data_IF_080809055969
#
_entry.id   IF_080809055969
#
_cell.length_a   1.000
_cell.length_b   1.000
_cell.length_c   1.000
_cell.angle_alpha   90.00
_cell.angle_beta   90.00
_cell.angle_gamma   90.00
#
_symmetry.space_group_name_H-M   'P 1'
#
loop_
_entity.id
_entity.type
_entity.pdbx_description
1 polymer ?
#
# COMPACT_ATOMS: atom_id res chain seq x y z
N UNK A 1 -3.34 4.47 -28.36
CA UNK A 1 -4.15 5.27 -27.52
C UNK A 1 -3.10 6.18 -26.85
N UNK A 2 -3.59 7.67 -26.68
CA UNK A 2 -3.00 8.42 -25.34
C UNK A 2 -3.96 7.90 -24.04
N UNK A 3 -3.11 7.42 -22.91
CA UNK A 3 -3.68 7.10 -22.11
C UNK A 3 -3.47 7.97 -20.67
N UNK A 4 -3.88 8.69 -19.99
CA UNK A 4 -3.61 9.09 -18.99
C UNK A 4 -4.05 8.28 -17.71
N UNK A 5 -2.46 7.78 -16.39
CA UNK A 5 -2.74 6.63 -15.76
C UNK A 5 -2.93 7.61 -14.64
N UNK A 6 -3.96 8.00 -13.55
CA UNK A 6 -3.74 8.40 -12.03
C UNK A 6 -3.01 7.67 -11.50
N UNK A 7 -2.14 7.98 -10.26
CA UNK A 7 -1.96 7.26 -9.12
C UNK A 7 -1.22 6.12 -9.88
N UNK A 8 0.03 6.34 -11.14
CA UNK A 8 0.44 5.61 -11.90
C UNK A 8 1.75 5.12 -10.89
N UNK A 9 2.00 6.05 -9.65
CA UNK A 9 3.44 5.41 -9.26
C UNK A 9 2.76 4.42 -7.79
N UNK A 10 1.60 3.58 -8.35
CA UNK A 10 0.85 3.07 -7.12
C UNK A 10 1.54 1.81 -7.38
N UNK A 11 0.38 0.66 -6.56
CA UNK A 11 0.71 -0.75 -6.81
C UNK A 11 -0.48 -0.98 -8.41
N UNK A 12 -1.23 -0.49 -8.72
CA UNK A 12 -2.06 -1.10 -9.30
C UNK A 12 -1.50 -0.64 -10.38
N UNK A 13 -1.58 1.22 -10.28
CA UNK A 13 -1.23 2.02 -11.75
C UNK A 13 0.00 1.79 -12.22
N UNK A 14 1.37 1.75 -11.68
CA UNK A 14 2.51 1.15 -12.02
C UNK A 14 2.42 -0.25 -13.03
N UNK A 15 1.89 -1.20 -12.99
CA UNK A 15 1.47 -2.12 -13.53
C UNK A 15 0.63 -1.80 -15.01
N UNK A 16 -0.49 -1.67 -14.90
CA UNK A 16 -1.33 -0.57 -15.86
C UNK A 16 -0.99 0.41 -16.70
N UNK A 17 0.17 1.55 -16.22
CA UNK A 17 1.49 1.94 -17.26
C UNK A 17 2.07 1.18 -17.40
N UNK A 18 2.82 0.51 -17.42
CA UNK A 18 3.98 -1.07 -17.69
C UNK A 18 3.35 -1.20 -18.89
N UNK A 19 1.64 -2.08 -18.79
CA UNK A 19 0.84 -2.75 -20.06
C UNK A 19 1.19 -1.85 -20.81
N UNK A 20 0.31 -0.95 -20.52
CA UNK A 20 -0.04 0.05 -21.64
C UNK A 20 0.80 0.44 -22.86
N UNK A 21 2.15 1.11 -21.63
CA UNK A 21 3.53 1.23 -22.61
C UNK A 21 4.37 -0.01 -23.37
N UNK A 22 3.87 -1.10 -22.66
CA UNK A 22 4.75 -2.22 -23.48
C UNK A 22 3.59 -2.67 -24.79
N UNK A 23 2.59 -2.44 -24.87
CA UNK A 23 1.66 -2.41 -25.68
C UNK A 23 1.70 -1.37 -27.01
N UNK A 24 2.79 -0.57 -26.78
CA UNK A 24 2.87 0.88 -27.83
C UNK A 24 2.02 1.98 -27.47
N UNK A 25 1.21 2.26 -26.91
CA UNK A 25 0.73 3.50 -26.34
C UNK A 25 1.06 4.17 -26.03
N UNK A 26 0.98 5.52 -25.91
CA UNK A 26 1.35 6.83 -25.59
C UNK A 26 0.79 7.41 -23.75
N UNK A 27 1.82 7.16 -22.97
CA UNK A 27 1.53 6.74 -21.19
C UNK A 27 1.67 7.93 -21.04
N UNK A 28 1.07 8.73 -20.08
CA UNK A 28 0.94 10.37 -19.04
C UNK A 28 0.52 9.83 -17.77
N UNK A 29 1.79 9.64 -17.42
CA UNK A 29 1.91 9.00 -15.94
C UNK A 29 1.79 10.23 -14.90
N UNK A 30 0.54 10.26 -14.26
CA UNK A 30 0.45 11.26 -13.45
C UNK A 30 0.72 10.49 -11.44
N UNK A 31 1.46 11.69 -10.75
CA UNK A 31 1.74 10.95 -9.75
C UNK A 31 1.93 12.33 -8.95
N UNK A 32 2.21 12.35 -7.25
CA UNK A 32 2.56 13.54 -6.49
C UNK A 32 4.24 13.23 -6.60
N UNK A 33 4.76 12.65 -6.81
CA UNK A 33 6.41 12.50 -6.40
C UNK A 33 6.57 12.23 -7.69
N UNK A 34 7.35 12.97 -8.82
CA UNK A 34 7.68 12.82 -10.02
C UNK A 34 8.92 12.65 -10.18
N UNK A 35 9.64 13.19 -9.44
CA UNK A 35 11.24 13.01 -9.52
C UNK A 35 11.32 11.64 -9.27
N UNK A 36 10.83 10.72 -7.68
CA UNK A 36 11.33 9.53 -7.29
C UNK A 36 10.37 8.36 -8.32
N UNK A 37 9.57 8.86 -9.35
CA UNK A 37 8.42 8.07 -10.09
C UNK A 37 9.26 8.50 -11.32
N UNK A 38 10.25 9.11 -11.85
CA UNK A 38 10.86 9.15 -12.89
C UNK A 38 12.18 8.51 -12.71
N UNK A 39 12.57 8.67 -11.58
CA UNK A 39 14.19 7.80 -11.43
C UNK A 39 13.40 6.34 -11.27
N UNK A 40 12.56 5.63 -11.05
CA UNK A 40 12.15 4.44 -11.19
C UNK A 40 11.63 4.01 -12.40
N UNK A 41 10.75 4.69 -13.37
CA UNK A 41 10.59 4.36 -14.69
C UNK A 41 10.50 5.93 -15.65
N UNK A 42 12.60 5.83 -16.27
CA UNK A 42 12.05 6.78 -16.94
C UNK A 42 12.13 6.82 -18.27
N UNK A 43 11.27 5.75 -18.41
CA UNK A 43 10.82 5.57 -19.93
C UNK A 43 9.09 5.88 -20.16
N UNK A 44 8.25 6.32 -18.93
CA UNK A 44 6.82 7.09 -18.94
C UNK A 44 7.06 8.32 -18.89
N UNK A 45 6.13 9.63 -19.34
CA UNK A 45 5.77 10.90 -19.44
C UNK A 45 5.40 10.93 -18.37
N UNK A 46 6.03 11.68 -17.17
CA UNK A 46 5.37 11.97 -15.67
C UNK A 46 5.18 13.54 -15.65
N UNK A 47 3.72 13.49 -15.27
CA UNK A 47 3.05 14.61 -14.57
C UNK A 47 2.72 14.92 -13.44
N UNK A 48 3.01 15.84 -13.04
CA UNK A 48 2.63 15.83 -10.94
C UNK A 48 1.51 16.18 -11.36
N UNK A 49 0.45 15.17 -9.94
CA UNK A 49 -0.80 15.50 -9.63
C UNK A 49 -0.88 15.83 -8.24
N UNK A 50 -1.50 16.01 -7.28
CA UNK A 50 -1.98 15.93 -6.05
C UNK A 50 -3.37 15.98 -6.18
N UNK A 51 -4.40 14.69 -5.97
CA UNK A 51 -6.12 14.54 -5.78
C UNK A 51 -6.48 15.96 -4.27
N UNK A 52 -5.57 15.97 -3.44
CA UNK A 52 -5.97 16.88 -2.17
C UNK A 52 -5.98 18.45 -2.76
N UNK A 53 -5.52 18.67 -3.61
CA UNK A 53 -5.62 20.32 -3.97
C UNK A 53 -6.17 20.42 -5.50
N UNK A 54 -5.67 19.39 -6.07
CA UNK A 54 -5.99 19.87 -7.57
C UNK A 54 -7.50 19.75 -7.88
N UNK A 55 -7.72 20.74 -9.14
CA UNK A 55 -8.79 21.68 -9.77
C UNK A 55 -8.87 20.59 -10.73
N UNK A 56 -10.34 21.42 -11.28
CA UNK A 56 -10.83 20.92 -12.62
C UNK A 56 -9.99 21.40 -13.54
N UNK A 57 -9.49 22.51 -13.79
CA UNK A 57 -8.26 23.77 -14.03
C UNK A 57 -7.09 22.72 -13.89
N UNK A 58 -6.65 22.42 -13.09
CA UNK A 58 -5.37 21.70 -13.06
C UNK A 58 -5.12 20.66 -13.72
N UNK A 59 -6.48 19.83 -14.27
CA UNK A 59 -6.22 19.41 -15.07
C UNK A 59 -6.31 19.09 -16.60
N UNK A 60 -7.22 20.70 -16.76
CA UNK A 60 -7.03 21.00 -18.36
C UNK A 60 -5.70 20.55 -18.68
N UNK A 61 -4.29 20.98 -18.82
CA UNK A 61 -3.38 20.81 -19.39
C UNK A 61 -2.52 19.43 -19.70
N UNK A 62 -3.05 18.51 -18.54
CA UNK A 62 -2.88 17.45 -18.65
C UNK A 62 -3.68 16.18 -19.50
N UNK A 63 -4.73 16.64 -19.39
CA UNK A 63 -5.78 16.01 -20.59
C UNK A 63 -5.54 15.87 -21.97
N UNK A 64 -4.93 17.45 -22.20
CA UNK A 64 -4.85 17.85 -23.37
C UNK A 64 -4.21 16.19 -24.27
N UNK A 65 -5.22 15.98 -25.86
CA UNK A 65 -4.54 14.96 -26.46
C UNK A 65 -4.88 13.58 -25.74
N UNK A 66 -5.53 13.14 -24.54
CA UNK A 66 -5.90 12.02 -24.03
C UNK A 66 -7.18 11.24 -24.37
N UNK A 67 -6.66 10.02 -24.73
CA UNK A 67 -8.45 9.08 -25.53
C UNK A 67 -9.02 8.80 -24.28
N UNK A 68 -8.00 7.91 -23.24
CA UNK A 68 -8.68 7.24 -21.74
C UNK A 68 -8.07 7.37 -20.50
N UNK A 69 -8.92 8.25 -19.53
CA UNK A 69 -8.48 7.75 -18.61
C UNK A 69 -8.54 7.17 -17.49
N UNK A 70 -7.59 6.24 -16.94
CA UNK A 70 -7.36 5.26 -15.94
C UNK A 70 -7.19 5.90 -14.47
N UNK A 71 -8.35 6.42 -13.37
CA UNK A 71 -7.72 6.43 -12.30
C UNK A 71 -7.83 5.45 -11.13
N UNK A 72 -6.32 5.29 -11.40
CA UNK A 72 -5.67 4.43 -9.63
C UNK A 72 -5.16 4.42 -8.55
N UNK A 73 -5.97 6.19 -8.52
CA UNK A 73 -5.61 6.86 -7.05
C UNK A 73 -6.38 5.98 -5.89
N UNK A 74 -5.75 5.82 -4.99
CA UNK A 74 -6.27 4.97 -3.79
C UNK A 74 -5.86 5.34 -2.62
N UNK A 75 -6.39 5.83 -1.52
CA UNK A 75 -5.69 5.97 0.04
C UNK A 75 -7.09 4.44 0.97
N UNK A 76 -6.32 3.80 1.36
CA UNK A 76 -7.10 2.67 2.20
C UNK A 76 -7.18 3.72 3.69
N UNK A 77 -6.49 4.48 3.82
CA UNK A 77 -6.38 4.94 5.43
C UNK A 77 -5.97 6.30 5.50
N UNK A 78 -6.63 7.26 6.32
CA UNK A 78 -6.14 8.65 6.51
C UNK A 78 -4.80 8.45 7.28
N UNK A 79 -3.85 9.60 6.96
CA UNK A 79 -2.52 10.00 7.72
C UNK A 79 -2.25 10.91 7.62
N UNK A 80 -0.77 11.34 8.24
CA UNK A 80 0.32 12.30 7.86
C UNK A 80 0.05 12.50 6.33
N UNK A 81 -0.32 13.30 5.31
CA UNK A 81 -0.02 13.34 3.88
C UNK A 81 -1.10 12.48 2.91
N UNK A 82 -2.12 12.05 3.87
CA UNK A 82 -2.88 11.05 2.86
C UNK A 82 -4.26 11.11 3.59
N UNK A 83 -5.40 11.47 2.83
CA UNK A 83 -6.46 12.02 3.09
C UNK A 83 -7.45 10.93 2.15
N UNK A 84 -7.94 10.37 3.03
CA UNK A 84 -8.96 8.75 1.99
C UNK A 84 -10.15 9.98 1.30
N UNK A 85 -10.96 10.46 2.00
CA UNK A 85 -12.01 11.53 1.20
C UNK A 85 -11.29 12.81 -0.10
N UNK A 86 -10.76 13.33 0.11
CA UNK A 86 -9.97 14.16 -0.46
C UNK A 86 -9.53 13.31 -1.88
N UNK A 87 -9.03 11.79 -1.97
CA UNK A 87 -8.33 11.30 -2.85
C UNK A 87 -9.58 10.44 -3.60
N UNK A 88 -10.39 10.12 -2.65
CA UNK A 88 -11.37 8.83 -3.18
C UNK A 88 -12.72 9.96 -3.75
N UNK A 89 -13.18 10.94 -3.26
CA UNK A 89 -14.33 11.62 -3.70
C UNK A 89 -13.88 13.16 -4.28
N UNK A 90 -13.15 14.00 -3.80
CA UNK A 90 -13.21 15.54 -4.07
C UNK A 90 -12.05 15.61 -5.36
N UNK A 91 -11.17 14.77 -5.42
CA UNK A 91 -10.14 14.90 -6.24
C UNK A 91 -9.82 14.15 -7.59
N UNK A 92 -11.21 12.86 -7.13
CA UNK A 92 -11.22 12.23 -8.17
C UNK A 92 -12.84 12.76 -9.37
N UNK A 93 -13.84 13.73 -7.99
CA UNK A 93 -14.59 14.51 -9.17
C UNK A 93 -14.09 15.75 -10.26
N UNK A 94 -13.27 15.96 -9.63
CA UNK A 94 -12.14 17.04 -9.72
C UNK A 94 -11.76 16.70 -11.63
N UNK A 95 -11.34 15.18 -11.13
CA UNK A 95 -10.52 14.52 -12.33
C UNK A 95 -11.59 14.28 -13.17
N UNK A 96 -12.99 13.95 -12.90
CA UNK A 96 -14.12 13.14 -13.95
C UNK A 96 -14.92 14.11 -14.21
N UNK A 97 -14.98 15.38 -13.73
CA UNK A 97 -15.16 16.80 -14.50
C UNK A 97 -14.50 17.64 -15.31
N UNK A 98 -12.84 17.20 -14.92
CA UNK A 98 -12.13 17.66 -16.05
C UNK A 98 -12.16 16.91 -17.45
N UNK A 99 -12.23 15.55 -17.04
CA UNK A 99 -12.28 14.75 -18.20
C UNK A 99 -13.15 15.32 -19.01
N UNK A 100 -14.65 15.06 -18.86
CA UNK A 100 -15.72 16.07 -19.55
C UNK A 100 -15.72 16.85 -20.34
N UNK A 101 -15.13 17.90 -19.60
CA UNK A 101 -14.92 18.85 -20.21
C UNK A 101 -14.03 19.44 -21.28
N UNK A 102 -12.51 18.20 -20.60
CA UNK A 102 -12.23 17.63 -22.04
C UNK A 102 -12.46 17.12 -23.36
N UNK A 103 -13.24 16.42 -22.91
CA UNK A 103 -14.08 15.59 -24.35
C UNK A 103 -12.87 14.31 -24.18
N UNK A 104 -12.52 13.86 -22.96
CA UNK A 104 -11.82 12.33 -22.78
C UNK A 104 -13.03 11.36 -23.21
N UNK A 105 -12.56 10.23 -24.11
CA UNK A 105 -13.27 9.55 -24.88
C UNK A 105 -14.11 8.56 -23.42
N UNK A 106 -12.98 8.14 -22.81
CA UNK A 106 -13.52 7.34 -22.24
C UNK A 106 -12.45 6.91 -20.74
N UNK A 107 -13.26 7.13 -19.31
CA UNK A 107 -13.06 7.27 -18.15
C UNK A 107 -12.87 6.13 -17.28
N UNK A 108 -11.67 5.16 -16.57
CA UNK A 108 -11.78 3.90 -16.35
C UNK A 108 -11.54 4.25 -14.94
N UNK A 109 -12.48 4.08 -13.87
CA UNK A 109 -12.10 4.17 -12.18
C UNK A 109 -11.76 2.84 -11.49
N UNK A 110 -11.06 2.59 -10.93
CA UNK A 110 -10.60 1.50 -10.37
C UNK A 110 -11.08 2.06 -8.77
N UNK A 111 -12.20 0.90 -8.56
CA UNK A 111 -12.61 0.85 -7.33
C UNK A 111 -12.24 -0.14 -6.82
N UNK A 112 -13.40 -0.97 -5.59
CA UNK A 112 -12.96 -2.56 -4.50
C UNK A 112 -14.81 -3.24 -4.90
N UNK A 113 -14.20 -4.60 -4.51
CA UNK A 113 -15.24 -5.36 -4.61
C UNK A 113 -15.31 -4.97 -2.98
N UNK A 114 -16.75 -5.34 -2.75
CA UNK A 114 -17.47 -5.12 -1.53
C UNK A 114 -17.65 -3.92 -0.55
N UNK A 115 -17.33 -2.64 -1.24
CA UNK A 115 -17.75 -1.54 -0.81
C UNK A 115 -18.88 -1.17 -0.63
N UNK A 116 -20.36 -2.21 -1.25
CA UNK A 116 -21.34 -2.11 -1.14
C UNK A 116 -21.62 -2.61 0.20
N UNK A 117 -21.47 -3.81 0.40
CA UNK A 117 -21.36 -4.79 1.46
C UNK A 117 -20.34 -4.28 2.51
N UNK A 118 -19.59 -3.51 2.30
CA UNK A 118 -18.54 -2.97 3.69
C UNK A 118 -19.44 -1.16 4.06
N UNK A 119 -20.55 -1.32 3.81
CA UNK A 119 -21.08 0.01 3.87
C UNK A 119 -20.95 0.31 5.34
N UNK A 120 -20.28 1.54 5.88
CA UNK A 120 -20.24 1.60 7.39
C UNK A 120 -19.03 2.25 7.66
N UNK A 121 -17.79 1.78 6.86
CA UNK A 121 -16.42 2.28 6.94
C UNK A 121 -15.85 3.56 5.82
N UNK A 122 -15.33 4.28 6.54
CA UNK A 122 -15.29 5.44 6.06
C UNK A 122 -14.55 5.26 4.39
N UNK A 123 -14.27 3.85 4.47
CA UNK A 123 -13.35 3.98 3.02
C UNK A 123 -13.88 3.45 1.95
N UNK A 124 -15.32 2.41 2.69
CA UNK A 124 -15.98 2.05 1.56
C UNK A 124 -17.32 3.09 1.23
N UNK A 125 -17.48 4.41 1.84
CA UNK A 125 -18.46 5.27 2.27
C UNK A 125 -17.82 6.65 1.00
N UNK A 126 -16.29 6.62 1.13
CA UNK A 126 -15.53 7.51 0.11
C UNK A 126 -15.30 6.94 -1.22
N UNK A 127 -15.20 5.66 -1.70
CA UNK A 127 -15.27 4.50 -2.70
C UNK A 127 -16.81 4.89 -3.50
N UNK A 128 -17.41 4.70 -2.94
CA UNK A 128 -18.95 4.83 -3.52
C UNK A 128 -19.68 6.10 -3.73
N UNK A 129 -18.90 6.94 -3.01
CA UNK A 129 -19.18 8.82 -3.35
C UNK A 129 -18.08 8.97 -4.68
N UNK A 130 -17.26 8.38 -4.61
CA UNK A 130 -16.08 8.75 -6.06
C UNK A 130 -17.16 7.99 -7.48
N UNK A 131 -17.80 6.39 -6.93
CA UNK A 131 -18.09 5.84 -8.18
C UNK A 131 -19.76 6.51 -8.47
N UNK A 132 -19.72 7.50 -7.06
CA UNK A 132 -21.46 8.14 -7.62
C UNK A 132 -21.02 9.31 -8.82
N UNK A 133 -19.80 9.81 -8.05
CA UNK A 133 -19.46 11.27 -9.09
C UNK A 133 -19.20 11.00 -10.21
N UNK A 134 -18.45 9.83 -10.94
CA UNK A 134 -18.17 9.53 -11.85
C UNK A 134 -19.49 9.05 -12.92
N UNK A 135 -20.27 8.52 -12.50
CA UNK A 135 -21.64 8.35 -12.86
C UNK A 135 -22.78 9.36 -13.07
N UNK A 136 -22.49 10.67 -12.25
CA UNK A 136 -22.94 11.68 -12.41
C UNK A 136 -22.54 12.76 -14.19
N UNK A 137 -21.18 12.16 -14.39
CA UNK A 137 -20.68 13.09 -15.55
C UNK A 137 -21.35 12.25 -16.98
N UNK A 138 -21.20 12.66 -18.09
CA UNK A 138 -21.50 12.41 -19.26
C UNK A 138 -20.48 12.06 -20.11
N UNK A 139 -19.76 10.92 -19.56
CA UNK A 139 -18.97 10.37 -20.01
C UNK A 139 -18.78 8.91 -20.42
N UNK A 140 -18.48 8.43 -21.08
CA UNK A 140 -17.70 7.00 -21.60
C UNK A 140 -17.52 6.44 -20.12
N UNK A 141 -18.19 5.86 -19.17
CA UNK A 141 -17.03 5.54 -17.86
C UNK A 141 -17.39 4.07 -17.38
N UNK A 142 -16.41 3.48 -16.86
CA UNK A 142 -16.42 1.98 -16.42
C UNK A 142 -15.84 1.85 -15.27
N UNK A 143 -16.50 1.31 -14.19
CA UNK A 143 -16.07 1.28 -12.54
C UNK A 143 -15.82 0.05 -12.53
N UNK A 144 -14.36 -0.30 -12.31
CA UNK A 144 -13.47 -1.80 -11.96
C UNK A 144 -13.97 -2.03 -10.83
N UNK A 145 -14.10 -3.19 -9.94
CA UNK A 145 -13.97 -2.98 -8.52
C UNK A 145 -13.17 -4.64 -8.25
N UNK A 146 -11.53 -4.53 -7.93
CA UNK A 146 -10.50 -5.62 -8.15
C UNK A 146 -11.01 -5.84 -6.78
N UNK A 147 -11.27 -7.51 -6.93
CA UNK A 147 -11.21 -8.45 -5.47
C UNK A 147 -9.62 -8.19 -4.96
N UNK A 148 -9.19 -9.52 -4.43
CA UNK A 148 -8.00 -9.93 -3.59
C UNK A 148 -6.47 -9.52 -4.96
N UNK A 149 -6.14 -8.75 -5.20
CA UNK A 149 -5.48 -8.16 -6.28
C UNK A 149 -3.67 -9.57 -5.36
N UNK A 150 -3.28 -9.86 -6.31
CA UNK A 150 -2.12 -10.79 -6.44
C UNK A 150 -1.22 -10.77 -7.34
N UNK A 151 0.12 -10.45 -6.72
CA UNK A 151 1.11 -10.21 -7.62
C UNK A 151 2.54 -10.81 -6.96
N UNK A 152 3.63 -10.41 -8.35
CA UNK A 152 4.98 -10.87 -7.62
C UNK A 152 5.44 -9.66 -6.36
N UNK A 153 5.12 -8.77 -6.76
CA UNK A 153 5.61 -7.58 -5.73
C UNK A 153 4.26 -7.61 -4.99
N UNK A 154 4.48 -6.86 -3.51
CA UNK A 154 3.59 -7.44 -2.40
C UNK A 154 3.25 -5.85 -1.89
N UNK A 155 1.87 -5.51 -1.47
CA UNK A 155 1.23 -4.13 -0.67
C UNK A 155 0.58 -5.06 0.35
N UNK A 156 0.10 -3.68 0.69
CA UNK A 156 -1.14 -3.48 1.95
C UNK A 156 -1.18 -5.22 2.91
N UNK A 157 -2.36 -5.32 2.40
CA UNK A 157 -2.82 -6.81 3.05
C UNK A 157 -1.97 -7.82 2.37
N UNK A 158 -1.56 -8.00 1.35
CA UNK A 158 -0.69 -9.43 0.64
C UNK A 158 0.41 -9.33 1.34
N UNK A 159 0.98 -7.75 1.52
CA UNK A 159 2.10 -8.16 2.22
C UNK A 159 2.51 -8.48 3.67
N UNK A 160 1.41 -8.13 4.64
CA UNK A 160 1.29 -9.11 5.54
C UNK A 160 0.55 -10.27 5.67
N UNK A 161 0.19 -10.86 5.30
CA UNK A 161 0.07 -12.10 4.55
C UNK A 161 1.08 -13.07 4.88
N UNK A 162 2.00 -12.39 3.36
CA UNK A 162 3.51 -13.33 3.19
C UNK A 162 4.02 -12.83 4.30
N UNK A 163 4.01 -12.05 5.00
CA UNK A 163 5.06 -11.73 6.26
C UNK A 163 4.75 -13.08 7.35
N UNK A 164 3.48 -12.96 7.60
CA UNK A 164 3.01 -13.85 8.41
C UNK A 164 2.82 -15.27 7.98
N UNK A 165 3.01 -15.56 6.76
CA UNK A 165 3.65 -16.90 6.05
C UNK A 165 5.11 -17.23 6.74
N UNK A 166 5.77 -16.00 6.83
CA UNK A 166 7.12 -16.35 7.62
C UNK A 166 7.71 -16.49 8.60
N UNK A 167 6.39 -17.17 9.49
CA UNK A 167 6.59 -17.23 10.49
C UNK A 167 6.54 -18.79 11.11
N UNK A 168 7.95 -19.02 12.22
CA UNK A 168 8.49 -20.46 11.68
C UNK A 168 7.43 -21.48 12.02
N UNK A 169 6.69 -21.26 13.29
CA UNK A 169 5.91 -22.18 14.07
C UNK A 169 4.27 -22.25 14.00
N UNK A 170 4.55 -20.87 13.82
CA UNK A 170 2.80 -20.47 14.34
C UNK A 170 2.25 -19.74 13.42
N UNK A 171 1.40 -19.52 12.38
CA UNK A 171 0.82 -18.44 11.67
C UNK A 171 -0.78 -17.88 12.36
N UNK A 172 -0.39 -16.71 12.85
CA UNK A 172 -1.77 -15.86 13.44
C UNK A 172 -2.43 -15.47 11.95
N UNK A 173 -3.56 -16.11 12.61
CA UNK A 173 -4.66 -15.45 11.64
C UNK A 173 -6.08 -15.37 12.41
N UNK A 174 -6.27 -13.79 11.72
CA UNK A 174 -7.23 -13.34 12.32
C UNK A 174 -8.58 -13.66 11.25
N UNK A 175 -9.59 -14.36 12.06
CA UNK A 175 -10.61 -14.94 11.51
C UNK A 175 -10.23 -16.22 10.59
N UNK A 176 -10.24 -16.24 9.12
CA UNK A 176 -9.56 -17.54 8.51
C UNK A 176 -10.31 -17.99 7.64
N UNK A 177 -11.90 -18.10 7.83
CA UNK A 177 -12.60 -18.10 7.04
C UNK A 177 -13.08 -17.18 6.10
N UNK A 178 -13.10 -15.92 5.80
CA UNK A 178 -13.11 -14.95 5.27
C UNK A 178 -12.87 -15.40 4.01
N UNK A 179 -13.38 -15.54 2.35
CA UNK A 179 -13.27 -16.38 1.53
C UNK A 179 -13.16 -14.74 0.50
N UNK A 180 -12.15 -15.04 -0.48
CA UNK A 180 -11.69 -14.61 -1.63
C UNK A 180 -12.17 -14.68 -2.90
N UNK A 181 -12.04 -13.96 -3.56
CA UNK A 181 -11.75 -14.77 -5.46
C UNK A 181 -10.38 -14.14 -6.09
N UNK A 182 -9.09 -14.51 -5.65
CA UNK A 182 -7.83 -13.63 -6.11
C UNK A 182 -7.88 -13.74 -7.45
N UNK A 183 -7.66 -12.41 -8.00
CA UNK A 183 -7.05 -11.98 -9.38
C UNK A 183 -5.65 -11.72 -9.76
N UNK A 184 -5.24 -12.12 -10.63
CA UNK A 184 -3.81 -12.04 -11.03
C UNK A 184 -3.65 -10.65 -11.52
N UNK A 185 -2.30 -9.87 -10.88
CA UNK A 185 -2.19 -8.24 -11.43
C UNK A 185 -2.06 -8.38 -13.09
N UNK A 186 -1.70 -9.37 -13.59
CA UNK A 186 -1.23 -9.57 -15.23
C UNK A 186 -3.15 -9.33 -15.57
N UNK A 187 -3.94 -10.34 -15.34
CA UNK A 187 -5.06 -10.13 -15.50
C UNK A 187 -5.65 -9.24 -15.50
N UNK A 188 -5.57 -8.53 -14.17
CA UNK A 188 -6.26 -7.25 -13.99
C UNK A 188 -6.03 -6.47 -14.87
N UNK A 189 -4.70 -6.13 -15.21
CA UNK A 189 -3.87 -5.19 -16.64
C UNK A 189 -4.33 -5.46 -18.08
N UNK A 190 -4.59 -6.82 -18.26
CA UNK A 190 -5.49 -7.37 -19.70
C UNK A 190 -6.78 -7.04 -19.34
N UNK A 191 -7.46 -7.29 -18.28
CA UNK A 191 -8.93 -6.16 -18.33
C UNK A 191 -9.28 -4.88 -18.43
N UNK A 192 -8.32 -4.41 -17.99
CA UNK A 192 -7.84 -2.77 -17.90
C UNK A 192 -8.02 -2.01 -19.40
N UNK A 193 -7.13 -2.94 -20.09
CA UNK A 193 -6.41 -2.54 -21.64
C UNK A 193 -7.54 -3.01 -22.46
N UNK A 194 -8.34 -3.73 -22.51
CA UNK A 194 -9.10 -4.72 -23.78
C UNK A 194 -10.51 -4.04 -23.13
N UNK A 195 -10.67 -3.47 -21.75
CA UNK A 195 -11.74 -2.77 -21.68
C UNK A 195 -11.85 -0.68 -21.98
N UNK A 196 -10.46 -0.83 -22.22
CA UNK A 196 -10.09 0.49 -22.83
C UNK A 196 -10.64 0.66 -24.28
N UNK A 197 -10.77 -0.13 -24.96
CA UNK A 197 -10.49 0.15 -26.63
C UNK A 197 -12.14 0.34 -26.96
N UNK A 198 -12.73 1.54 -27.87
CA UNK A 198 -13.65 1.63 -28.13
C UNK A 198 -14.63 0.68 -28.24
N UNK A 199 -14.50 -0.21 -28.81
CA UNK A 199 -15.57 -1.19 -28.72
C UNK A 199 -15.85 -2.00 -27.60
N UNK A 200 -15.43 -1.96 -26.77
CA UNK A 200 -15.56 -2.22 -25.52
C UNK A 200 -16.76 -1.81 -24.08
N UNK A 201 -18.05 -2.25 -23.23
CA UNK A 201 -19.05 -1.91 -22.72
C UNK A 201 -18.84 -0.58 -22.30
N UNK A 202 -19.76 0.25 -22.11
CA UNK A 202 -20.14 1.48 -21.51
C UNK A 202 -20.56 1.53 -20.08
N UNK A 203 -20.49 3.02 -19.65
CA UNK A 203 -21.28 3.06 -19.01
C UNK A 203 -21.68 1.35 -17.33
N UNK A 204 -21.05 1.12 -16.79
CA UNK A 204 -21.08 -0.41 -16.31
C UNK A 204 -19.87 -0.63 -15.01
N UNK A 205 -20.34 -1.81 -14.79
CA UNK A 205 -19.22 -1.94 -13.66
C UNK A 205 -18.71 -2.79 -13.95
N UNK A 206 -17.71 -3.72 -13.55
CA UNK A 206 -17.17 -5.09 -13.30
C UNK A 206 -16.57 -5.33 -12.19
N UNK A 207 -17.25 -6.21 -11.61
CA UNK A 207 -15.97 -7.30 -10.26
C UNK A 207 -15.01 -7.97 -10.87
N UNK A 208 -14.27 -7.24 -11.01
CA UNK A 208 -12.79 -8.01 -11.35
C UNK A 208 -12.23 -9.03 -10.34
N UNK A 209 -12.83 -10.20 -10.31
CA UNK A 209 -12.55 -11.48 -9.74
C UNK A 209 -11.88 -12.48 -10.19
N UNK A 210 -11.12 -13.60 -9.44
CA UNK A 210 -10.36 -14.45 -10.55
C UNK A 210 -11.93 -15.98 -10.47
N UNK A 211 -11.35 -16.44 -10.73
CA UNK A 211 -12.06 -18.08 -10.81
C UNK A 211 -12.71 -18.44 -9.84
N UNK A 212 -11.72 -18.76 -9.25
CA UNK A 212 -11.32 -19.56 -7.56
C UNK A 212 -11.50 -18.89 -6.78
N UNK A 213 -12.48 -19.61 -6.01
CA UNK A 213 -12.62 -19.44 -4.54
C UNK A 213 -11.96 -20.01 -3.25
N UNK A 214 -11.17 -19.09 -2.78
CA UNK A 214 -10.40 -19.46 -1.10
C UNK A 214 -10.67 -18.61 -0.20
N UNK A 215 -10.31 -19.39 0.98
CA UNK A 215 -10.10 -18.71 2.53
C UNK A 215 -8.70 -18.18 2.34
N UNK A 216 -8.92 -17.32 3.56
CA UNK A 216 -7.99 -16.77 4.18
C UNK A 216 -6.69 -17.99 4.56
N UNK A 217 -7.20 -18.59 5.50
CA UNK A 217 -6.43 -19.97 5.94
C UNK A 217 -5.80 -20.80 4.49
N UNK A 218 -6.58 -20.84 3.48
CA UNK A 218 -6.44 -21.74 2.65
C UNK A 218 -5.46 -20.92 1.54
N UNK A 219 -5.15 -19.70 1.84
CA UNK A 219 -4.60 -18.59 1.10
C UNK A 219 -3.13 -18.55 1.86
N UNK A 220 -3.14 -18.58 3.24
CA UNK A 220 -2.11 -18.66 3.73
C UNK A 220 -1.28 -19.95 4.06
N UNK A 221 -2.13 -21.03 3.87
CA UNK A 221 -1.47 -22.76 3.53
C UNK A 221 -0.52 -22.40 2.11
N UNK A 222 -1.71 -21.98 1.42
CA UNK A 222 -1.28 -22.04 -0.35
C UNK A 222 0.30 -21.10 -0.35
N UNK A 223 0.72 -19.81 0.11
CA UNK A 223 1.67 -19.05 0.13
C UNK A 223 2.82 -19.54 0.93
N UNK A 224 2.43 -20.57 2.25
CA UNK A 224 3.46 -20.67 2.68
C UNK A 224 4.01 -22.26 2.01
N UNK A 225 2.84 -23.35 1.35
CA UNK A 225 3.75 -23.71 0.42
C UNK A 225 4.40 -23.06 -0.91
N UNK A 226 3.99 -22.50 -1.45
CA UNK A 226 4.95 -21.36 -2.52
C UNK A 226 6.21 -20.92 -1.96
N UNK A 227 5.96 -20.55 -0.42
CA UNK A 227 7.49 -19.94 -0.55
C UNK A 227 8.33 -21.28 -0.12
N UNK A 228 8.00 -22.31 -0.28
CA UNK A 228 8.91 -23.48 0.44
C UNK A 228 9.21 -23.62 1.83
N UNK A 229 7.94 -23.24 2.74
CA UNK A 229 8.16 -22.78 4.28
C UNK A 229 7.26 -24.49 4.65
N UNK A 230 8.05 -25.23 5.35
CA UNK A 230 7.35 -26.28 6.06
C UNK A 230 5.77 -26.10 6.46
N UNK A 231 4.60 -26.98 6.82
CA UNK A 231 3.75 -26.19 7.74
C UNK A 231 3.60 -26.23 8.92
N UNK A 232 3.07 -25.07 9.00
CA UNK A 232 2.46 -24.26 10.25
C UNK A 232 1.42 -24.62 10.50
N UNK A 233 1.53 -24.34 12.08
CA UNK A 233 0.44 -24.50 12.70
C UNK A 233 -0.62 -22.96 12.63
N UNK A 234 -1.57 -22.94 11.74
CA UNK A 234 -2.69 -21.94 11.85
C UNK A 234 -3.21 -21.97 13.15
N UNK A 235 -2.73 -20.56 13.79
CA UNK A 235 -3.58 -19.78 15.21
C UNK A 235 -4.86 -19.33 14.72
N UNK A 236 -6.23 -19.62 15.15
CA UNK A 236 -7.26 -18.54 14.63
C UNK A 236 -7.42 -17.59 16.01
N UNK A 237 -6.49 -16.48 15.75
CA UNK A 237 -6.69 -15.21 16.49
C UNK A 237 -7.91 -14.45 16.70
N UNK A 238 -8.54 -14.93 18.11
CA UNK A 238 -9.79 -14.14 18.79
C UNK A 238 -10.07 -12.36 18.59
N UNK A 239 -10.72 -12.05 17.71
CA UNK A 239 -10.43 -10.36 17.25
C UNK A 239 -10.36 -9.86 18.55
N UNK A 240 -10.64 -9.79 19.97
CA UNK A 240 -10.39 -9.34 21.03
C UNK A 240 -9.42 -9.11 21.72
N UNK A 241 -8.82 -10.34 20.86
CA UNK A 241 -6.80 -10.58 21.21
C UNK A 241 -6.02 -9.71 20.14
N UNK A 242 -6.62 -9.60 18.82
CA UNK A 242 -6.54 -8.93 17.85
C UNK A 242 -6.10 -7.16 18.11
N UNK A 243 -7.32 -6.99 18.71
CA UNK A 243 -8.08 -5.44 19.03
C UNK A 243 -6.75 -4.88 19.02
N UNK A 244 -5.26 -4.90 20.07
CA UNK A 244 -4.68 -3.79 20.80
C UNK A 244 -3.83 -4.14 19.99
N UNK A 245 -3.42 -4.64 18.85
CA UNK A 245 -2.10 -4.46 17.94
C UNK A 245 -3.18 -4.11 16.85
N UNK A 246 -4.19 -4.03 16.52
CA UNK A 246 -4.67 -2.52 15.61
C UNK A 246 -5.03 -1.53 16.17
N UNK A 247 -4.78 -1.25 17.40
CA UNK A 247 -5.23 0.15 17.53
C UNK A 247 -3.95 0.59 17.92
N UNK A 248 -2.69 -0.14 18.27
CA UNK A 248 -1.32 0.28 18.32
C UNK A 248 -1.00 1.08 16.79
N UNK A 249 -1.67 -0.24 15.75
CA UNK A 249 -1.50 0.10 14.27
C UNK A 249 -2.41 1.72 13.76
N UNK A 250 -3.79 1.99 14.79
CA UNK A 250 -3.72 3.29 14.46
C UNK A 250 -3.17 4.66 15.07
N UNK A 251 -2.62 4.34 16.21
CA UNK A 251 -1.35 5.41 16.82
C UNK A 251 -0.58 5.45 16.19
N UNK A 252 -0.18 4.32 15.58
CA UNK A 252 1.45 4.27 14.52
C UNK A 252 1.16 5.03 13.02
N UNK A 253 -0.50 5.14 12.57
CA UNK A 253 -0.76 5.63 11.16
C UNK A 253 -1.18 7.28 11.53
N UNK A 254 -1.84 7.49 12.74
CA UNK A 254 -2.01 8.74 13.37
C UNK A 254 -0.67 9.33 12.92
N UNK A 255 0.53 8.88 13.76
CA UNK A 255 1.94 9.46 13.61
C UNK A 255 2.61 9.37 12.55
N UNK A 256 2.23 9.08 10.74
CA UNK A 256 2.28 9.21 9.96
C UNK A 256 3.55 7.58 9.35
N UNK A 257 3.22 6.55 10.53
CA UNK A 257 3.74 5.66 10.23
C UNK A 257 2.52 4.73 8.97
N UNK A 258 2.81 4.42 8.28
CA UNK A 258 2.09 3.33 7.58
C UNK A 258 2.15 1.58 7.67
N UNK A 259 1.31 1.19 7.86
CA UNK A 259 0.84 -0.08 8.68
C UNK A 259 -0.06 -0.92 8.22
N UNK A 260 -0.07 -1.98 7.88
CA UNK A 260 -1.43 -2.46 7.36
C UNK A 260 -2.22 -2.69 8.53
N UNK A 261 -1.93 -3.18 9.45
CA UNK A 261 -2.66 -3.48 10.82
C UNK A 261 -3.42 -2.21 11.58
N UNK A 262 -4.59 -1.84 11.09
CA UNK A 262 -5.15 -0.84 11.30
C UNK A 262 -6.89 -1.03 11.54
N UNK A 263 -7.35 -0.49 12.84
CA UNK A 263 -8.99 -0.93 12.44
C UNK A 263 -10.13 -1.11 11.11
N UNK A 264 -9.42 -0.39 10.48
CA UNK A 264 -10.37 -0.32 9.54
C UNK A 264 -9.93 -1.95 8.26
N UNK A 265 -8.55 -2.17 8.63
CA UNK A 265 -8.60 -3.67 8.09
C UNK A 265 -9.08 -4.65 8.81
N UNK A 266 -9.07 -4.43 10.46
CA UNK A 266 -10.13 -5.61 11.05
C UNK A 266 -11.42 -5.86 10.90
N UNK A 267 -12.10 -4.68 10.48
CA UNK A 267 -13.56 -4.48 9.64
C UNK A 267 -13.23 -5.26 8.30
N UNK A 268 -12.41 -5.07 7.73
CA UNK A 268 -13.01 -5.68 6.36
C UNK A 268 -13.14 -7.19 6.20
N UNK A 269 -12.15 -7.87 7.64
CA UNK A 269 -12.16 -9.17 7.66
C UNK A 269 -13.39 -9.72 8.63
N UNK A 270 -14.48 -8.51 8.35
CA UNK A 270 -16.22 -9.43 8.52
C UNK A 270 -16.89 -9.69 7.69
N UNK A 271 -16.21 -9.79 6.36
CA UNK A 271 -16.96 -9.44 5.15
C UNK A 271 -15.88 -10.51 3.89
N UNK A 272 -16.45 -11.21 3.32
CA UNK A 272 -16.33 -11.68 2.18
C UNK A 272 -16.04 -11.01 1.09
N UNK A 273 -15.09 -11.01 0.33
CA UNK A 273 -14.20 -10.32 -0.94
C UNK A 273 -14.08 -11.14 -2.25
N UNK A 274 -15.71 -11.43 -3.10
CA UNK A 274 -15.94 -12.58 -3.90
C UNK A 274 -16.00 -11.86 -5.14
N UNK A 275 -16.92 -10.78 -5.29
CA UNK A 275 -17.17 -10.11 -6.27
C UNK A 275 -17.45 -11.34 -7.62
N UNK A 276 -18.86 -11.02 -8.55
CA UNK A 276 -18.98 -11.90 -9.47
C UNK A 276 -18.03 -11.68 -10.75
N UNK A 277 -16.86 -12.82 -11.37
CA UNK A 277 -16.08 -12.61 -11.96
C UNK A 277 -17.30 -12.75 -13.74
N UNK A 278 -18.16 -13.32 -13.51
CA UNK A 278 -18.95 -13.43 -14.94
C UNK A 278 -19.35 -12.38 -16.24
N UNK A 279 -19.65 -11.21 -15.49
CA UNK A 279 -19.97 -10.22 -16.46
C UNK A 279 -18.29 -9.63 -17.16
N UNK A 280 -17.24 -9.52 -16.26
CA UNK A 280 -16.17 -9.25 -17.14
C UNK A 280 -15.65 -10.31 -17.91
N UNK A 281 -15.78 -11.28 -17.48
CA UNK A 281 -15.73 -12.45 -18.62
C UNK A 281 -15.89 -12.79 -19.73
N UNK A 282 -16.94 -12.52 -19.87
CA UNK A 282 -18.33 -12.12 -20.66
C UNK A 282 -17.74 -11.27 -21.61
N UNK A 283 -17.75 -10.04 -21.07
CA UNK A 283 -17.31 -8.66 -21.82
C UNK A 283 -15.58 -9.10 -22.59
N UNK A 284 -14.94 -9.41 -22.23
CA UNK A 284 -13.47 -9.65 -22.46
C UNK A 284 -13.18 -10.95 -22.90
N UNK A 285 -13.95 -11.79 -22.85
CA UNK A 285 -13.33 -13.42 -23.04
C UNK A 285 -11.89 -13.59 -22.45
N UNK A 286 -11.51 -12.80 -21.52
CA UNK A 286 -10.32 -13.63 -20.69
C UNK A 286 -10.82 -14.99 -19.82
N UNK A 287 -9.77 -15.32 -19.93
CA UNK A 287 -9.68 -16.82 -19.20
C UNK A 287 -8.35 -16.27 -17.98
N UNK A 288 -8.76 -16.13 -16.96
CA UNK A 288 -7.74 -15.76 -15.84
C UNK A 288 -7.23 -16.83 -14.96
N UNK A 289 -6.26 -16.91 -14.95
CA UNK A 289 -5.91 -18.33 -13.77
C UNK A 289 -6.50 -17.96 -12.53
N UNK A 290 -6.56 -19.49 -11.91
CA UNK A 290 -6.78 -19.68 -10.25
C UNK A 290 -5.88 -18.94 -9.56
N UNK A 291 -6.08 -19.01 -8.26
CA UNK A 291 -5.39 -18.56 -7.11
C UNK A 291 -4.09 -19.93 -7.42
N UNK A 292 -4.08 -21.20 -7.46
CA UNK A 292 -3.42 -21.52 -7.05
C UNK A 292 -2.20 -21.83 -8.56
N UNK A 293 -3.30 -21.92 -9.49
CA UNK A 293 -2.53 -22.40 -10.77
C UNK A 293 -1.47 -20.45 -11.32
N UNK A 294 -2.56 -19.63 -10.47
CA UNK A 294 -1.23 -18.19 -10.63
C UNK A 294 0.09 -18.48 -9.41
N UNK A 295 -0.21 -19.15 -8.22
CA UNK A 295 1.57 -19.89 -7.76
C UNK A 295 2.03 -20.16 -8.45
N UNK A 296 1.51 -21.66 -8.96
CA UNK A 296 2.36 -22.63 -9.72
C UNK A 296 3.43 -21.83 -11.29
N UNK A 297 2.38 -20.95 -11.80
CA UNK A 297 3.01 -20.42 -12.92
C UNK A 297 3.79 -19.02 -12.26
N UNK A 298 3.78 -18.40 -11.16
CA UNK A 298 4.91 -17.89 -11.05
C UNK A 298 5.75 -18.45 -9.70
N UNK A 299 6.97 -19.07 -9.89
CA UNK A 299 7.25 -19.71 -8.82
C UNK A 299 8.28 -18.71 -7.81
N UNK A 300 8.22 -19.08 -6.54
CA UNK A 300 8.68 -18.45 -5.42
C UNK A 300 10.21 -18.12 -5.56
N UNK A 301 10.88 -17.03 -5.50
CA UNK A 301 12.13 -16.31 -5.74
C UNK A 301 13.45 -16.18 -4.27
N UNK A 302 13.97 -15.94 -4.23
CA UNK A 302 14.72 -15.50 -3.29
C UNK A 302 14.39 -14.49 -2.18
N UNK A 303 13.62 -13.28 -3.20
CA UNK A 303 12.83 -12.24 -3.31
C UNK A 303 11.72 -11.92 -2.15
N UNK A 304 11.20 -13.15 -2.78
CA UNK A 304 9.65 -13.24 -2.29
C UNK A 304 10.21 -13.73 -0.48
N UNK A 305 11.10 -14.87 -0.19
CA UNK A 305 11.31 -15.85 0.68
C UNK A 305 11.87 -14.41 1.81
N UNK A 306 12.73 -13.58 1.48
CA UNK A 306 13.43 -12.76 2.00
C UNK A 306 12.40 -11.79 2.27
N UNK A 307 11.14 -11.28 1.93
CA UNK A 307 10.18 -10.83 2.14
C UNK A 307 9.40 -11.02 3.26
N UNK A 308 9.08 -12.03 2.74
CA UNK A 308 8.14 -12.78 3.97
C UNK A 308 8.96 -13.04 5.33
N UNK A 309 10.33 -13.22 5.33
CA UNK A 309 11.21 -13.90 7.04
C UNK A 309 11.62 -12.29 7.23
N UNK A 310 11.76 -10.94 6.75
CA UNK A 310 12.24 -9.80 7.21
C UNK A 310 11.20 -8.98 7.09
N UNK A 311 9.77 -9.12 6.46
CA UNK A 311 8.85 -8.61 6.46
C UNK A 311 8.45 -7.83 8.23
N UNK A 312 8.22 -8.78 9.44
CA UNK A 312 8.10 -8.26 10.65
C UNK A 312 9.13 -7.83 10.62
N UNK A 313 10.16 -8.38 10.68
CA UNK A 313 11.83 -8.22 12.02
C UNK A 313 12.33 -7.27 11.29
N UNK A 314 12.09 -6.74 9.98
CA UNK A 314 12.93 -5.43 9.72
C UNK A 314 11.92 -4.16 10.79
N UNK A 315 10.63 -3.84 10.89
CA UNK A 315 10.25 -2.83 11.71
C UNK A 315 10.38 -3.10 13.22
N UNK A 316 10.48 -4.56 13.53
CA UNK A 316 10.97 -5.05 14.87
C UNK A 316 12.39 -4.52 15.55
N UNK A 317 12.75 -4.77 14.41
CA UNK A 317 14.60 -4.53 14.97
C UNK A 317 14.77 -3.01 15.10
N UNK A 318 14.11 -2.32 13.95
CA UNK A 318 14.07 -0.32 13.81
C UNK A 318 13.70 -0.24 15.19
N UNK A 319 12.02 -0.38 15.65
CA UNK A 319 11.21 -0.07 16.46
C UNK A 319 12.73 -0.70 18.22
N UNK A 320 12.97 -1.45 18.20
CA UNK A 320 14.20 -1.76 19.38
C UNK A 320 15.32 -1.26 19.35
N UNK A 321 16.47 -0.77 17.84
CA UNK A 321 16.91 -0.24 17.76
C UNK A 321 16.32 1.49 18.55
N UNK A 322 15.38 1.88 18.22
CA UNK A 322 14.96 3.08 18.02
C UNK A 322 14.85 3.25 19.39
N UNK A 323 14.22 2.54 20.04
CA UNK A 323 13.90 2.31 21.93
C UNK A 323 15.23 2.20 22.52
N UNK A 324 16.41 1.48 21.87
CA UNK A 324 17.26 1.51 22.89
C UNK A 324 18.31 2.72 23.07
N UNK A 325 18.48 3.13 21.87
CA UNK A 325 19.26 4.46 21.67
C UNK A 325 18.38 5.59 22.76
N UNK A 326 16.72 5.65 22.12
CA UNK A 326 15.84 6.33 23.15
C UNK A 326 16.30 6.57 24.19
N UNK A 327 16.28 5.22 25.02
CA UNK A 327 16.39 5.14 26.63
C UNK A 327 17.61 4.77 26.82
N UNK A 328 18.98 4.86 25.85
CA UNK A 328 20.22 5.20 26.52
C UNK A 328 20.39 6.67 26.89
N UNK A 329 19.61 7.66 25.70
CA UNK A 329 19.85 8.70 26.37
C UNK A 329 19.17 9.61 27.44
N UNK A 330 17.92 8.89 27.73
CA UNK A 330 17.26 9.33 28.58
C UNK A 330 17.97 8.70 30.12
N UNK A 331 18.04 8.05 30.29
CA UNK A 331 18.60 6.96 31.71
C UNK A 331 20.11 7.76 31.68
N UNK A 332 20.85 8.08 30.82
CA UNK A 332 22.07 8.67 31.05
C UNK A 332 21.67 9.85 31.53
N UNK A 333 20.28 11.01 31.47
CA UNK A 333 20.45 12.16 31.78
C UNK A 333 19.59 11.70 32.85
N UNK A 334 18.91 10.85 33.83
CA UNK A 334 18.27 10.56 35.07
C UNK A 334 18.69 9.69 35.60
N UNK A 335 18.43 8.66 35.61
CA UNK A 335 18.86 7.59 37.02
C UNK A 335 20.53 7.20 36.57
N UNK A 336 20.62 7.13 35.47
CA UNK A 336 22.58 6.61 35.30
C UNK A 336 23.05 7.91 34.97
N UNK A 337 22.97 9.16 35.87
CA UNK A 337 23.36 10.33 35.51
C UNK A 337 25.29 10.42 35.91
N UNK A 338 25.21 9.92 36.90
CA UNK A 338 26.14 9.28 38.39
C UNK A 338 27.65 8.32 37.64
N UNK A 339 26.90 7.76 36.87
CA UNK A 339 27.74 6.54 36.28
C UNK A 339 28.19 7.25 34.77
N UNK A 340 27.15 7.87 33.84
CA UNK A 340 27.78 8.91 33.34
C UNK A 340 28.92 9.78 33.17
N UNK A 341 29.26 10.61 34.55
CA UNK A 341 29.82 11.14 34.66
C UNK A 341 31.54 10.59 35.22
N UNK A 342 31.01 9.56 35.95
CA UNK A 342 32.53 8.50 36.46
C UNK A 342 33.03 7.50 35.13
N UNK A 343 32.18 7.76 34.11
CA UNK A 343 32.94 7.12 32.68
C UNK A 343 33.40 8.22 31.65
N UNK A 344 33.14 9.59 31.81
CA UNK A 344 33.46 10.61 31.10
C UNK A 344 34.78 10.68 31.97
N UNK A 345 35.09 10.82 33.13
CA UNK A 345 36.08 10.91 34.11
C UNK A 345 37.25 10.16 33.66
N UNK A 346 37.00 8.96 33.91
CA UNK A 346 37.48 7.86 33.52
C UNK A 346 38.23 7.67 32.05
N UNK A 347 37.45 8.76 31.32
CA UNK A 347 37.91 8.70 30.01
C UNK A 347 38.65 9.78 29.23
N UNK A 348 38.96 10.97 30.93
CA UNK A 348 40.23 11.47 30.58
C UNK A 348 39.32 13.11 30.59
N UNK A 349 38.06 13.15 30.49
CA UNK A 349 37.09 14.30 30.73
C UNK A 349 36.42 15.09 32.30
N UNK A 350 37.46 15.82 32.71
CA UNK A 350 37.08 16.15 34.04
C UNK A 350 36.96 17.45 34.35
N UNK A 351 36.34 17.65 35.37
CA UNK A 351 35.61 19.50 35.72
C UNK A 351 34.27 19.95 34.78
N UNK A 352 34.37 21.26 34.53
CA UNK A 352 33.04 21.83 33.87
C UNK A 352 33.05 21.50 32.91
N UNK A 353 33.85 20.86 31.94
CA UNK A 353 33.15 19.97 30.48
C UNK A 353 32.55 18.79 30.73
N UNK A 354 32.22 18.10 31.79
CA UNK A 354 31.48 16.66 31.77
C UNK A 354 30.45 16.74 31.62
N UNK A 355 29.44 17.99 32.21
CA UNK A 355 28.42 18.12 32.54
C UNK A 355 27.75 18.44 31.08
N UNK A 356 28.44 19.31 30.74
CA UNK A 356 28.02 19.50 29.29
C UNK A 356 27.76 18.49 28.01
N UNK A 357 29.34 17.69 28.15
CA UNK A 357 29.23 16.71 27.47
C UNK A 357 27.75 15.80 27.63
N UNK A 358 28.11 15.77 28.59
CA UNK A 358 27.34 14.47 28.92
C UNK A 358 25.77 14.86 28.56
N UNK A 359 25.39 15.82 28.55
CA UNK A 359 24.19 16.47 27.86
C UNK A 359 24.14 16.79 26.60
N UNK A 360 25.17 17.00 25.90
CA UNK A 360 25.13 16.76 24.59
C UNK A 360 25.03 15.10 23.69
N UNK A 361 25.73 13.95 24.14
CA UNK A 361 26.10 12.81 23.93
C UNK A 361 24.18 12.13 24.09
N UNK A 362 24.05 12.79 25.48
CA UNK A 362 22.76 12.20 25.57
C UNK A 362 21.51 12.82 24.63
N UNK A 363 21.04 13.75 24.31
CA UNK A 363 20.64 14.46 23.60
C UNK A 363 20.51 13.80 22.04
N UNK A 364 21.87 13.81 21.76
CA UNK A 364 22.44 13.44 20.70
C UNK A 364 22.06 11.78 20.88
N UNK A 365 22.06 10.66 21.30
CA UNK A 365 21.27 9.66 21.46
C UNK A 365 19.90 9.57 21.07
N UNK A 366 19.13 10.57 22.41
CA UNK A 366 17.73 10.39 22.07
C UNK A 366 17.21 11.15 20.38
N UNK A 367 18.20 12.12 19.88
CA UNK A 367 17.80 12.21 18.35
C UNK A 367 17.86 11.28 17.67
N UNK A 368 18.71 10.53 17.99
CA UNK A 368 19.22 8.88 16.57
C UNK A 368 17.46 8.33 17.33
N UNK A 369 17.45 7.55 18.55
CA UNK A 369 16.04 6.63 18.58
C UNK A 369 14.92 7.36 18.27
N UNK A 370 14.25 8.86 18.27
CA UNK A 370 13.49 9.33 18.00
C UNK A 370 13.66 9.40 16.15
N UNK A 371 14.14 10.07 15.68
CA UNK A 371 14.60 9.71 14.28
C UNK A 371 14.47 8.32 13.71
N UNK A 372 15.15 7.44 13.88
CA UNK A 372 14.77 5.64 14.00
C UNK A 372 13.57 5.54 13.69
N UNK A 373 12.22 5.69 14.75
CA UNK A 373 11.22 5.24 15.67
C UNK A 373 10.20 6.64 14.50
N UNK A 374 10.50 7.85 14.30
CA UNK A 374 10.19 8.58 12.81
C UNK A 374 10.07 8.43 11.87
N UNK A 375 10.87 7.27 11.32
CA UNK A 375 11.87 6.82 9.95
C UNK A 375 12.19 8.11 9.55
N UNK A 376 12.88 8.57 10.34
CA UNK A 376 13.65 9.84 9.24
C UNK A 376 15.18 9.50 8.93
N UNK A 377 15.12 9.71 7.49
CA UNK A 377 16.58 9.21 7.07
C UNK A 377 17.14 8.34 7.71
N UNK A 378 16.76 6.91 7.96
CA UNK A 378 16.92 5.60 8.49
C UNK A 378 18.36 5.20 8.00
N UNK A 379 18.39 4.92 6.89
CA UNK A 379 19.90 4.99 6.20
C UNK A 379 21.11 5.54 6.99
N UNK A 380 20.99 7.25 7.17
CA UNK A 380 22.31 7.54 7.35
C UNK A 380 22.05 7.59 8.76
N UNK A 381 20.82 7.49 9.77
CA UNK A 381 20.81 7.51 11.11
C UNK A 381 21.79 6.13 11.62
N UNK A 382 21.43 4.81 11.02
CA UNK A 382 22.39 3.17 10.94
C UNK A 382 23.73 3.73 10.71
N UNK A 383 23.84 4.51 9.74
CA UNK A 383 25.32 5.11 9.46
C UNK A 383 26.01 5.54 10.67
N UNK A 384 25.53 6.32 11.58
CA UNK A 384 25.69 7.53 12.53
C UNK A 384 26.21 6.20 13.66
N UNK A 385 25.14 5.71 13.46
CA UNK A 385 25.20 4.32 15.34
C UNK A 385 26.10 3.42 14.84
N UNK A 386 26.11 2.94 13.66
CA UNK A 386 27.60 2.21 13.31
C UNK A 386 28.53 2.61 13.68
N UNK A 387 28.96 3.82 13.87
CA UNK A 387 30.31 4.90 13.49
C UNK A 387 30.11 5.39 14.83
N UNK A 388 29.25 5.41 15.27
CA UNK A 388 29.80 6.33 16.51
C UNK A 388 30.48 5.31 17.67
N UNK A 389 31.22 5.68 18.60
CA UNK A 389 32.09 5.34 19.44
C UNK A 389 31.29 3.48 20.21
N UNK A 390 31.66 2.84 20.29
CA UNK A 390 31.31 1.84 21.17
C UNK A 390 31.65 1.88 22.55
#
# INVERSE_FOLDING_TARGET
MNVLIAGASGFIGSHIAARFHALGHDVRAAARGVDAAQRRSPWLDWVGCDFRHDRDEDWRPRLVGVDVVVNCVGVLQDGLGDDSRAAHVDGAAALFRACEQAGVRRVIHISAVGVEAAARSAYADDKLAGEAALTACDLDWLILRPSLVIARNVYGGTALIRSLCGLPLVTPVVGGEQVFRPIGMEDLCEAVVSLAEPAAPSRTRFDLAGPERVSLAETVRAYRRWLGFGESRIWPVPRWLARPAFLVGDLLGWMGIRTSMRSNALKQLDFDVEGDPTTWLAATGATPLGFHDWLAAHPAGVQDRWHARLGLVRPLARWALGFYWLMTGVLALTLAKSNGLALLEAGGFAGPVQLPLLWATSLFDIALGLGMLAKWRVRALVGIMLAGPV
#
